data_IF_823493090036
#
_entry.id   IF_823493090036
#
_cell.length_a   1.000
_cell.length_b   1.000
_cell.length_c   1.000
_cell.angle_alpha   90.00
_cell.angle_beta   90.00
_cell.angle_gamma   90.00
#
_symmetry.space_group_name_H-M   'P 1'
#
loop_
_entity.id
_entity.type
_entity.pdbx_description
1 polymer ?
#
# COMPACT_ATOMS: atom_id res chain seq x y z
N UNK A 1 -3.16 12.17 -19.17
CA UNK A 1 -2.95 10.89 -18.97
C UNK A 1 -3.79 9.95 -19.19
N UNK A 2 -4.84 9.20 -18.22
CA UNK A 2 -5.95 8.64 -17.94
C UNK A 2 -6.93 8.74 -19.09
N UNK A 3 -7.24 10.08 -19.29
CA UNK A 3 -8.59 10.72 -20.48
C UNK A 3 -7.32 10.13 -21.59
N UNK A 4 -6.31 10.28 -22.40
CA UNK A 4 -5.44 10.23 -23.07
C UNK A 4 -5.26 8.22 -23.39
N UNK A 5 -5.27 8.34 -22.87
CA UNK A 5 -5.34 6.27 -22.76
C UNK A 5 -6.60 6.00 -22.67
N UNK A 6 -7.81 6.76 -22.83
CA UNK A 6 -9.05 6.45 -23.07
C UNK A 6 -9.55 5.47 -21.61
N UNK A 7 -9.11 5.67 -20.49
CA UNK A 7 -9.63 4.85 -18.89
C UNK A 7 -10.03 6.11 -18.47
N UNK A 8 -12.19 5.11 -18.20
CA UNK A 8 -13.06 5.48 -17.80
C UNK A 8 -12.68 5.97 -16.66
N UNK A 9 -12.76 6.52 -15.58
CA UNK A 9 -12.46 6.59 -13.96
C UNK A 9 -13.88 7.64 -13.24
N UNK A 10 -14.14 6.12 -12.24
CA UNK A 10 -14.68 7.08 -10.70
C UNK A 10 -14.23 7.20 -9.90
N UNK A 11 -14.31 8.00 -9.09
CA UNK A 11 -13.38 8.49 -8.04
C UNK A 11 -14.49 8.13 -6.52
N UNK A 12 -13.80 7.93 -6.00
CA UNK A 12 -14.25 7.03 -4.39
C UNK A 12 -13.20 8.14 -3.33
N UNK A 13 -13.62 8.89 -2.57
CA UNK A 13 -12.93 9.65 -1.94
C UNK A 13 -13.40 8.92 -0.42
N UNK A 14 -12.32 8.07 0.71
CA UNK A 14 -11.86 7.69 1.74
C UNK A 14 -11.99 8.95 2.54
N UNK A 15 -12.71 8.95 3.69
CA UNK A 15 -12.79 9.85 4.71
C UNK A 15 -12.46 9.35 5.60
N UNK A 16 -12.57 8.11 6.28
CA UNK A 16 -11.90 7.50 7.92
C UNK A 16 -10.62 6.46 7.64
N UNK A 17 -10.24 5.99 8.47
CA UNK A 17 -9.73 4.55 8.66
C UNK A 17 -10.72 3.62 8.78
N UNK A 18 -10.38 2.64 7.59
CA UNK A 18 -11.22 1.44 7.41
C UNK A 18 -12.34 1.57 6.34
N UNK A 19 -12.39 2.78 5.49
CA UNK A 19 -13.44 3.00 4.60
C UNK A 19 -12.92 2.44 3.39
N UNK A 20 -11.69 2.29 2.62
CA UNK A 20 -12.04 1.48 1.98
C UNK A 20 -11.80 -0.15 1.96
N UNK A 21 -11.67 -0.32 2.85
CA UNK A 21 -11.92 -1.92 3.99
C UNK A 21 -13.27 -1.66 3.27
N UNK A 22 -13.84 -1.18 3.97
CA UNK A 22 -15.71 -1.73 4.09
C UNK A 22 -16.17 -1.47 2.63
N UNK A 23 -15.82 -0.42 1.80
CA UNK A 23 -16.10 -0.11 0.71
C UNK A 23 -15.56 -1.57 -0.42
N UNK A 24 -14.45 -1.66 -0.38
CA UNK A 24 -14.33 -2.84 -1.45
C UNK A 24 -14.77 -4.27 -0.84
N UNK A 25 -15.30 -4.47 0.00
CA UNK A 25 -15.36 -5.89 0.91
C UNK A 25 -17.27 -5.36 0.09
N UNK A 26 -17.73 -4.62 0.32
CA UNK A 26 -19.23 -4.75 0.21
C UNK A 26 -19.46 -4.29 -1.58
N UNK A 27 -18.89 -4.16 -2.48
CA UNK A 27 -19.04 -3.66 -3.61
C UNK A 27 -18.82 -4.74 -4.68
N UNK A 28 -19.57 -4.48 -5.61
CA UNK A 28 -20.11 -4.77 -7.33
C UNK A 28 -19.12 -4.94 -7.81
N UNK A 29 -17.79 -5.58 -7.99
CA UNK A 29 -16.41 -5.86 -8.38
C UNK A 29 -16.46 -6.20 -9.91
N UNK A 30 -17.60 -6.77 -10.15
CA UNK A 30 -17.76 -6.98 -11.72
C UNK A 30 -18.00 -5.71 -12.42
N UNK A 31 -18.44 -4.23 -12.29
CA UNK A 31 -18.45 -3.48 -13.20
C UNK A 31 -17.14 -2.46 -13.42
N UNK A 32 -16.17 -3.41 -12.25
CA UNK A 32 -14.47 -2.29 -12.69
C UNK A 32 -13.85 -2.77 -13.11
N UNK A 33 -12.74 -2.77 -13.96
CA UNK A 33 -11.85 -3.49 -14.76
C UNK A 33 -10.36 -3.27 -13.65
N UNK A 34 -10.44 -2.91 -12.92
CA UNK A 34 -9.23 -2.21 -12.16
C UNK A 34 -9.81 -1.41 -10.68
N UNK A 35 -8.99 -1.78 -9.51
CA UNK A 35 -8.82 -1.09 -8.76
C UNK A 35 -7.89 -0.02 -8.73
N UNK A 36 -7.89 1.24 -8.75
CA UNK A 36 -6.97 2.43 -8.30
C UNK A 36 -6.57 2.57 -7.02
N UNK A 37 -5.62 2.59 -6.51
CA UNK A 37 -5.22 2.95 -5.26
C UNK A 37 -4.25 4.18 -5.28
N UNK A 38 -5.19 5.44 -4.89
CA UNK A 38 -4.18 6.57 -5.21
C UNK A 38 -3.66 7.52 -3.63
N UNK A 39 -2.77 6.76 -2.83
CA UNK A 39 -2.35 7.02 -1.22
C UNK A 39 -1.55 6.55 -1.07
N UNK A 40 -0.85 6.06 0.15
CA UNK A 40 0.26 5.46 0.28
C UNK A 40 0.01 4.26 0.52
N UNK A 41 0.98 2.86 0.96
CA UNK A 41 0.92 1.82 1.21
C UNK A 41 -0.55 1.07 1.88
N UNK A 42 -0.64 2.04 3.43
CA UNK A 42 -1.52 1.56 4.17
C UNK A 42 -2.96 1.44 3.54
N UNK A 43 -3.56 2.23 2.62
CA UNK A 43 -4.31 2.09 1.91
C UNK A 43 -4.90 1.33 1.56
N UNK A 44 -3.83 0.73 -0.18
CA UNK A 44 -3.78 -0.17 -0.64
C UNK A 44 -3.97 -1.24 0.16
N UNK A 45 -3.28 -1.33 1.63
CA UNK A 45 -3.66 -2.27 2.92
C UNK A 45 -4.98 -2.80 3.12
N UNK A 46 -5.27 -1.78 3.54
CA UNK A 46 -7.42 -1.74 3.73
C UNK A 46 -7.61 -2.74 2.45
N UNK A 47 -7.48 -1.88 1.20
CA UNK A 47 -8.05 -2.75 0.09
C UNK A 47 -8.28 -4.38 0.03
N UNK A 48 -6.83 -4.84 0.37
CA UNK A 48 -6.23 -5.82 -0.07
C UNK A 48 -6.97 -6.96 0.84
N UNK A 49 -6.84 -6.19 2.30
CA UNK A 49 -7.71 -7.14 3.25
C UNK A 49 -9.40 -7.15 3.19
N UNK A 50 -10.07 -5.95 2.73
CA UNK A 50 -11.38 -6.02 2.16
C UNK A 50 -11.69 -6.92 1.60
N UNK A 51 -11.04 -6.89 0.17
CA UNK A 51 -11.15 -8.19 -0.71
C UNK A 51 -10.69 -9.57 -0.39
N UNK A 52 -9.75 -9.60 0.59
CA UNK A 52 -9.75 -11.24 1.15
C UNK A 52 -10.69 -11.70 2.74
N UNK A 53 -11.70 -10.61 2.64
CA UNK A 53 -12.47 -10.44 3.77
C UNK A 53 -13.92 -11.20 2.78
N UNK A 54 -14.05 -11.40 1.53
CA UNK A 54 -15.28 -11.32 1.06
C UNK A 54 -15.54 -12.70 1.14
N UNK A 55 -16.84 -13.54 0.62
CA UNK A 55 -17.32 -14.59 0.55
C UNK A 55 -16.65 -15.02 -0.96
N UNK A 56 -16.19 -14.43 -2.36
CA UNK A 56 -15.66 -14.73 -3.59
C UNK A 56 -14.20 -14.22 -3.64
N UNK A 57 -13.78 -14.05 -2.35
CA UNK A 57 -12.28 -13.39 -2.31
C UNK A 57 -11.49 -13.94 -3.50
N UNK A 58 -11.57 -15.47 -3.68
CA UNK A 58 -10.63 -15.61 -4.66
C UNK A 58 -11.09 -14.93 -6.07
N UNK A 59 -12.33 -14.75 -6.53
CA UNK A 59 -12.25 -14.16 -7.46
C UNK A 59 -12.21 -12.70 -7.70
N UNK A 60 -12.30 -11.90 -6.38
CA UNK A 60 -12.42 -10.45 -6.02
C UNK A 60 -10.44 -10.61 -5.94
N UNK A 61 -9.49 -11.18 -5.75
CA UNK A 61 -8.15 -11.02 -5.80
C UNK A 61 -7.64 -11.14 -7.06
N UNK A 62 -8.32 -11.85 -8.00
CA UNK A 62 -8.08 -11.98 -9.44
C UNK A 62 -7.98 -10.31 -10.11
N UNK A 63 -8.75 -9.23 -9.63
CA UNK A 63 -9.03 -7.97 -9.96
C UNK A 63 -7.39 -7.48 -10.16
N UNK A 64 -7.06 -6.61 -11.10
CA UNK A 64 -6.04 -6.06 -11.09
C UNK A 64 -5.99 -4.95 -10.07
N UNK A 65 -4.79 -4.62 -9.14
CA UNK A 65 -4.72 -4.11 -7.94
C UNK A 65 -3.60 -2.69 -8.87
N UNK A 66 -3.79 -1.43 -8.69
CA UNK A 66 -2.79 -0.44 -9.21
C UNK A 66 -2.99 0.56 -7.93
N UNK A 67 -1.43 0.92 -7.70
CA UNK A 67 -1.12 1.93 -6.41
C UNK A 67 -0.51 2.72 -7.17
N UNK A 68 -1.21 4.06 -7.21
CA UNK A 68 -0.43 5.97 -7.16
C UNK A 68 -0.34 6.23 -6.30
N UNK A 69 1.35 6.71 -6.10
CA UNK A 69 1.68 7.43 -5.18
C UNK A 69 1.02 8.82 -4.45
N UNK A 70 0.56 8.72 -3.69
CA UNK A 70 -0.23 10.16 -2.89
C UNK A 70 0.10 10.34 -1.41
N UNK A 71 1.11 9.22 -0.87
CA UNK A 71 0.95 9.44 0.32
C UNK A 71 2.50 9.60 1.02
N UNK A 72 2.60 9.58 2.37
CA UNK A 72 4.25 9.48 2.70
C UNK A 72 5.22 8.55 2.68
N UNK A 73 4.80 7.34 2.74
CA UNK A 73 5.07 5.80 2.22
C UNK A 73 4.47 4.97 0.93
N UNK A 74 5.44 5.21 0.02
CA UNK A 74 4.76 4.49 -1.22
C UNK A 74 5.93 3.36 -1.61
N UNK A 75 6.55 2.48 -0.83
CA UNK A 75 7.05 1.65 -0.85
C UNK A 75 6.96 0.33 -1.84
N UNK A 76 5.63 0.45 -2.45
CA UNK A 76 5.31 -0.16 -3.64
C UNK A 76 5.02 0.23 -4.89
N UNK A 77 4.70 1.18 -4.78
CA UNK A 77 4.94 2.10 -6.11
C UNK A 77 6.16 2.76 -6.51
N UNK A 78 7.43 2.86 -5.40
CA UNK A 78 8.70 2.51 -6.01
C UNK A 78 9.21 1.52 -6.14
N UNK A 79 8.67 0.39 -5.53
CA UNK A 79 9.56 -1.10 -5.67
C UNK A 79 8.82 -0.88 -7.53
N UNK A 80 7.40 -1.37 -7.68
CA UNK A 80 6.82 -0.96 -9.12
C UNK A 80 7.95 -0.79 -10.13
N UNK A 81 8.02 0.83 -9.88
CA UNK A 81 8.65 1.96 -10.61
C UNK A 81 10.13 0.97 -10.71
N UNK A 82 10.62 0.89 -9.92
CA UNK A 82 12.38 -0.06 -10.30
C UNK A 82 11.98 -1.04 -10.82
N UNK A 83 10.96 -2.09 -10.63
CA UNK A 83 11.11 -3.42 -11.67
C UNK A 83 10.74 -3.32 -12.53
N UNK A 84 9.96 -2.32 -13.43
CA UNK A 84 9.68 -1.55 -14.39
C UNK A 84 11.04 -0.80 -15.67
N UNK A 85 11.96 -0.45 -14.74
CA UNK A 85 13.71 -0.46 -15.33
C UNK A 85 13.52 1.07 -14.96
N UNK A 86 12.79 1.67 -14.79
CA UNK A 86 12.74 3.17 -14.30
C UNK A 86 13.62 3.87 -13.21
N UNK A 87 14.44 4.86 -13.35
CA UNK A 87 15.33 5.67 -12.21
C UNK A 87 14.98 5.36 -10.92
N UNK A 88 15.41 5.82 -9.90
CA UNK A 88 14.54 5.84 -8.55
C UNK A 88 14.11 7.37 -8.69
N UNK A 89 12.87 7.60 -8.38
CA UNK A 89 12.34 8.94 -8.01
C UNK A 89 10.96 8.78 -7.08
N UNK A 90 10.78 9.92 -6.72
CA UNK A 90 9.88 10.10 -6.03
C UNK A 90 8.86 11.37 -6.38
N UNK A 91 7.76 11.62 -5.54
CA UNK A 91 6.55 12.65 -5.81
C UNK A 91 6.44 12.53 -7.01
N UNK A 92 6.03 14.07 -7.61
CA UNK A 92 5.62 13.86 -8.94
C UNK A 92 6.08 12.92 -9.93
N UNK A 93 7.74 12.66 -9.83
CA UNK A 93 8.15 11.96 -11.04
C UNK A 93 7.73 10.34 -10.60
N UNK A 94 7.51 9.95 -9.29
CA UNK A 94 6.96 8.54 -9.27
C UNK A 94 5.37 8.31 -9.62
N UNK A 95 4.69 9.67 -9.22
CA UNK A 95 3.52 9.65 -9.94
C UNK A 95 3.36 9.37 -11.60
N UNK A 96 3.96 10.26 -11.62
CA UNK A 96 3.61 10.29 -13.73
C UNK A 96 4.34 8.62 -14.03
N UNK A 97 5.27 8.10 -13.18
CA UNK A 97 5.64 7.03 -13.85
C UNK A 97 4.83 5.72 -13.29
N UNK A 98 3.86 5.84 -12.44
CA UNK A 98 3.39 4.74 -12.08
C UNK A 98 1.72 5.19 -12.77
N UNK A 99 1.58 6.05 -12.93
CA UNK A 99 0.30 6.58 -13.81
C UNK A 99 0.70 5.85 -15.34
N UNK A 100 1.76 6.10 -16.08
CA UNK A 100 2.53 5.99 -17.35
C UNK A 100 2.04 4.30 -17.53
N UNK A 101 3.31 3.57 -16.17
CA UNK A 101 2.60 1.77 -16.12
C UNK A 101 1.17 1.48 -16.00
N UNK A 102 0.23 2.41 -15.70
CA UNK A 102 -1.34 2.25 -15.26
C UNK A 102 -2.00 2.08 -17.00
N UNK A 103 -1.65 3.33 -17.50
CA UNK A 103 -2.25 3.72 -18.91
C UNK A 103 -1.29 2.13 -20.33
N UNK A 104 -0.08 1.71 -19.77
CA UNK A 104 0.31 0.62 -20.25
C UNK A 104 -0.91 -0.39 -20.63
N UNK A 105 -1.28 -0.90 -19.21
CA UNK A 105 -2.42 -1.92 -18.91
C UNK A 105 -0.94 -3.18 -18.48
N UNK A 106 -0.14 -3.21 -18.33
CA UNK A 106 0.48 -3.94 -17.72
C UNK A 106 0.38 -4.42 -16.57
N UNK A 107 0.51 -5.62 -15.98
CA UNK A 107 0.49 -6.10 -14.25
C UNK A 107 1.25 -7.19 -14.42
N UNK A 108 1.25 -7.57 -13.20
CA UNK A 108 2.20 -9.25 -13.20
C UNK A 108 1.67 -9.40 -11.55
N UNK A 109 1.66 -10.82 -11.64
CA UNK A 109 1.20 -11.63 -10.13
C UNK A 109 2.39 -10.48 -8.83
N UNK A 110 1.45 -10.83 -7.79
CA UNK A 110 2.55 -10.17 -6.50
C UNK A 110 1.74 -11.34 -5.65
N UNK A 111 3.34 -12.09 -4.86
CA UNK A 111 2.95 -12.62 -3.47
C UNK A 111 2.31 -11.84 -2.43
N UNK A 112 1.43 -12.75 -1.55
CA UNK A 112 0.83 -11.96 -0.26
C UNK A 112 1.39 -13.17 0.62
N UNK A 113 1.29 -12.38 2.16
CA UNK A 113 2.28 -12.88 3.28
C UNK A 113 0.76 -12.95 3.94
N UNK A 114 0.41 -14.16 4.34
CA UNK A 114 -1.11 -14.67 5.42
C UNK A 114 -0.66 -14.46 7.12
N UNK A 115 -0.35 -13.83 7.78
CA UNK A 115 -0.40 -13.31 9.18
C UNK A 115 -1.13 -13.32 9.70
N UNK A 116 -0.79 -14.19 10.97
CA UNK A 116 -2.00 -14.94 11.81
C UNK A 116 -1.56 -14.60 13.44
N UNK A 117 -2.23 -13.51 14.30
CA UNK A 117 -1.91 -13.66 15.77
C UNK A 117 -2.01 -14.76 16.59
N UNK A 118 -1.25 -14.56 17.70
CA UNK A 118 -1.58 -15.06 19.09
C UNK A 118 -3.68 -14.96 19.40
N UNK A 119 -3.63 -13.99 18.96
CA UNK A 119 -5.16 -13.34 19.40
C UNK A 119 -5.97 -14.27 18.56
N UNK A 120 -5.61 -15.31 17.57
CA UNK A 120 -6.47 -15.77 16.18
C UNK A 120 -7.16 -14.81 15.47
N UNK A 121 -6.09 -13.71 15.52
CA UNK A 121 -6.69 -12.64 14.25
C UNK A 121 -5.53 -12.95 13.06
N UNK A 122 -6.45 -13.09 11.74
CA UNK A 122 -5.79 -13.18 10.71
C UNK A 122 -5.85 -12.18 9.57
N UNK A 123 -4.61 -11.71 9.15
CA UNK A 123 -4.44 -10.60 8.26
C UNK A 123 -3.58 -10.50 7.46
N UNK A 124 -3.50 -9.97 5.94
CA UNK A 124 -2.25 -10.07 4.69
C UNK A 124 -1.67 -8.97 4.39
N UNK A 125 -0.68 -8.84 4.51
CA UNK A 125 0.67 -8.11 3.89
C UNK A 125 1.26 -8.40 2.39
N UNK A 126 1.58 -7.49 1.79
CA UNK A 126 1.98 -7.58 0.20
C UNK A 126 3.50 -7.04 0.13
N UNK A 127 3.86 -6.42 1.16
CA UNK A 127 5.25 -5.63 1.26
C UNK A 127 5.91 -6.15 2.44
N UNK A 128 5.36 -6.39 4.05
CA UNK A 128 6.35 -6.70 4.79
C UNK A 128 5.64 -6.79 6.17
N UNK A 129 6.32 -7.19 7.03
CA UNK A 129 6.16 -7.22 8.49
C UNK A 129 7.32 -6.51 8.98
N UNK A 130 6.93 -5.61 10.47
CA UNK A 130 8.28 -5.21 10.74
C UNK A 130 7.94 -5.26 12.21
N UNK A 131 9.16 -5.60 12.77
CA UNK A 131 8.93 -5.87 14.26
C UNK A 131 10.61 -5.29 15.20
N UNK A 132 10.31 -4.70 15.79
CA UNK A 132 11.11 -3.88 16.65
C UNK A 132 11.68 -2.45 16.08
N UNK A 133 13.06 -1.97 16.21
CA UNK A 133 13.31 -0.72 15.54
C UNK A 133 12.35 -0.25 14.02
N UNK A 134 12.45 -0.90 13.28
CA UNK A 134 11.56 -0.41 11.80
C UNK A 134 9.90 0.21 12.69
N UNK A 135 9.28 -0.98 13.37
CA UNK A 135 7.93 -0.65 13.91
C UNK A 135 8.12 0.80 14.45
N UNK A 136 9.24 0.80 15.54
CA UNK A 136 9.10 1.51 16.48
C UNK A 136 9.27 3.25 15.99
N UNK A 137 10.13 3.20 14.45
CA UNK A 137 10.23 4.36 13.94
C UNK A 137 8.98 4.58 13.21
N UNK A 138 7.99 3.69 12.34
CA UNK A 138 6.84 3.63 11.98
C UNK A 138 6.17 4.50 12.72
N UNK A 139 5.65 3.97 14.00
CA UNK A 139 4.42 4.52 14.88
C UNK A 139 5.38 6.06 15.29
N UNK A 140 6.57 5.84 15.69
CA UNK A 140 7.32 7.30 16.41
C UNK A 140 7.16 8.59 15.08
N UNK A 141 7.10 8.15 13.72
CA UNK A 141 7.28 9.04 13.13
C UNK A 141 5.62 9.41 12.63
N UNK A 142 4.78 9.03 12.87
CA UNK A 142 3.03 9.61 12.49
C UNK A 142 2.82 10.80 13.36
N UNK A 143 3.21 10.77 14.46
CA UNK A 143 3.15 12.67 14.89
C UNK A 143 3.88 14.17 13.84
N UNK A 144 4.85 13.26 13.10
CA UNK A 144 5.19 13.97 11.93
C UNK A 144 5.11 13.87 10.25
N UNK A 145 3.46 13.64 10.46
CA UNK A 145 2.95 13.80 8.97
C UNK A 145 3.09 14.59 7.95
N UNK A 146 3.55 15.66 8.48
CA UNK A 146 3.16 17.18 7.74
C UNK A 146 4.15 16.77 6.96
N UNK A 147 5.89 16.37 7.77
CA UNK A 147 6.98 16.31 6.95
C UNK A 147 6.93 15.52 5.92
N UNK A 148 6.18 15.04 5.07
CA UNK A 148 6.01 13.98 3.83
C UNK A 148 6.78 12.18 4.02
N UNK A 149 7.43 12.07 3.08
CA UNK A 149 8.61 10.85 3.56
C UNK A 149 9.71 11.20 4.76
N UNK A 150 10.04 12.61 4.73
CA UNK A 150 11.13 12.85 5.78
C UNK A 150 10.72 12.60 6.85
N UNK A 151 9.69 12.14 7.67
CA UNK A 151 9.22 11.67 8.71
C UNK A 151 10.05 10.29 9.24
N UNK A 152 10.75 9.43 8.51
CA UNK A 152 10.83 8.16 8.29
C UNK A 152 12.65 8.45 8.97
N UNK A 153 13.49 9.47 8.06
CA UNK A 153 14.47 9.52 8.53
C UNK A 153 14.82 10.43 9.84
N UNK A 154 13.41 11.51 10.40
CA UNK A 154 13.50 12.03 11.84
C UNK A 154 13.30 11.38 12.94
N UNK A 155 12.09 9.77 12.38
CA UNK A 155 11.97 8.81 13.45
C UNK A 155 13.14 8.16 13.95
N UNK A 156 14.26 7.69 12.69
CA UNK A 156 15.11 6.90 12.86
C UNK A 156 16.12 7.29 14.06
N UNK A 157 16.35 9.08 13.73
CA UNK A 157 17.53 9.29 14.06
C UNK A 157 17.03 9.43 15.45
N UNK A 158 15.37 9.68 15.79
CA UNK A 158 15.01 9.65 17.57
C UNK A 158 15.14 8.16 18.19
N UNK A 159 15.13 7.33 17.48
CA UNK A 159 15.13 6.16 18.01
C UNK A 159 16.21 5.54 18.29
N UNK A 160 17.30 5.93 17.22
CA UNK A 160 18.77 5.70 17.27
C UNK A 160 19.51 6.38 18.83
N UNK A 161 18.67 7.91 18.96
CA UNK A 161 19.13 8.49 20.02
C UNK A 161 18.58 7.62 21.39
N UNK A 162 17.52 6.77 21.38
CA UNK A 162 17.22 5.66 22.68
C UNK A 162 17.13 4.40 22.48
N UNK A 163 18.49 3.74 21.38
CA UNK A 163 18.26 2.64 20.94
C UNK A 163 18.03 1.76 22.02
N UNK A 164 16.95 0.47 21.47
CA UNK A 164 16.20 -0.07 22.88
C UNK A 164 16.30 -1.59 21.86
N UNK A 165 16.59 -2.96 22.55
CA UNK A 165 16.87 -4.10 21.98
C UNK A 165 15.39 -4.83 22.55
N UNK A 166 14.81 -5.27 21.50
CA UNK A 166 13.77 -6.48 21.61
C UNK A 166 14.40 -7.82 21.41
N UNK A 167 13.79 -8.92 22.59
CA UNK A 167 13.65 -10.30 22.41
C UNK A 167 12.45 -10.82 21.98
N UNK A 168 13.06 -11.80 21.20
CA UNK A 168 12.22 -12.46 20.11
C UNK A 168 12.35 -14.02 19.81
N UNK A 169 12.03 -14.75 19.40
CA UNK A 169 11.96 -16.23 18.93
C UNK A 169 11.59 -16.33 17.57
N UNK A 170 12.11 -16.47 16.35
CA UNK A 170 11.79 -17.26 15.02
C UNK A 170 11.82 -19.04 15.33
N UNK A 171 10.79 -19.60 15.00
CA UNK A 171 10.55 -21.42 15.39
C UNK A 171 10.23 -22.01 13.62
#
# INVERSE_FOLDING_TARGET
MLAEADIATTVFVTERAHHAHEKVRDEDLSQWDTLVVMSGDGLLFEVVNGLMERPDWREAMKKPLCILPGGSGNALAASINYYAGYDHVAKKKLLTNCTFILCKGLYTQMDLVSLSTASGKRFFSFLGFGWGFISDVDIDSEKYRWLGSARFTLGTLQCLAKLRVYQGRLF
#
